data_IF_272893182820
#
_entry.id   IF_272893182820
#
_cell.length_a   1.000
_cell.length_b   1.000
_cell.length_c   1.000
_cell.angle_alpha   90.00
_cell.angle_beta   90.00
_cell.angle_gamma   90.00
#
_symmetry.space_group_name_H-M   'P 1'
#
loop_
_entity.id
_entity.type
_entity.pdbx_description
1 polymer ?
#
# COMPACT_ATOMS: atom_id res chain seq x y z
N UNK A 1 24.57 6.71 23.23
CA UNK A 1 23.57 6.27 22.39
C UNK A 1 22.31 6.83 23.02
N UNK A 2 21.30 7.90 21.95
CA UNK A 2 19.86 8.54 22.76
C UNK A 2 19.30 7.31 23.74
N UNK A 3 19.39 7.84 24.56
CA UNK A 3 18.58 6.69 25.72
C UNK A 3 16.83 6.85 25.59
N UNK A 4 16.41 8.28 25.00
CA UNK A 4 15.31 8.98 25.18
C UNK A 4 14.23 8.31 23.46
N UNK A 5 15.14 7.80 22.40
CA UNK A 5 15.26 7.29 21.25
C UNK A 5 14.36 6.11 21.78
N UNK A 6 15.54 5.13 22.23
CA UNK A 6 15.26 3.29 22.58
C UNK A 6 13.85 3.85 23.72
N UNK A 7 13.19 4.20 24.34
CA UNK A 7 12.71 4.05 25.15
C UNK A 7 11.48 4.60 24.65
N UNK A 8 11.25 5.90 23.66
CA UNK A 8 9.98 6.28 22.84
C UNK A 8 9.76 4.82 22.10
N UNK A 9 10.57 4.34 21.57
CA UNK A 9 10.17 2.85 20.58
C UNK A 9 9.46 2.18 21.44
N UNK A 10 10.47 1.33 22.27
CA UNK A 10 9.37 0.60 23.45
C UNK A 10 8.45 0.99 24.01
N UNK A 11 8.04 1.99 24.15
CA UNK A 11 6.78 2.54 24.19
C UNK A 11 5.63 2.34 23.49
N UNK A 12 6.16 2.75 22.23
CA UNK A 12 5.62 1.88 20.94
C UNK A 12 4.97 0.89 20.98
N UNK A 13 6.01 0.49 20.92
CA UNK A 13 6.04 -1.83 21.22
C UNK A 13 4.71 -1.67 22.19
N UNK A 14 4.65 -1.44 22.83
CA UNK A 14 3.63 -1.97 24.09
C UNK A 14 2.35 -1.26 23.71
N UNK A 15 2.11 0.00 23.37
CA UNK A 15 1.03 0.54 23.33
C UNK A 15 -0.15 -0.42 21.78
N UNK A 16 -1.27 -0.53 22.53
CA UNK A 16 -2.45 -0.94 21.67
C UNK A 16 -3.56 0.21 21.08
N UNK A 17 -3.39 0.95 21.35
CA UNK A 17 -4.23 2.02 21.43
C UNK A 17 -3.69 3.45 20.03
N UNK A 18 -4.51 3.52 19.36
CA UNK A 18 -4.19 4.38 17.91
C UNK A 18 -3.90 5.64 18.65
N UNK A 19 -4.65 5.91 19.12
CA UNK A 19 -4.23 7.38 20.01
C UNK A 19 -2.78 7.80 20.88
N UNK A 20 -2.71 7.06 21.40
CA UNK A 20 -2.11 7.19 22.57
C UNK A 20 -0.18 7.10 21.43
N UNK A 21 -0.40 5.49 20.60
CA UNK A 21 0.78 5.61 19.87
C UNK A 21 0.47 6.53 18.76
N UNK A 22 0.19 7.71 18.45
CA UNK A 22 -0.16 8.98 17.71
C UNK A 22 0.84 9.90 18.81
N UNK A 23 0.12 10.32 20.29
CA UNK A 23 1.10 10.89 20.67
C UNK A 23 2.12 11.11 20.87
N UNK A 24 2.59 9.28 21.38
CA UNK A 24 4.19 8.88 21.28
C UNK A 24 4.76 9.11 20.11
N UNK A 25 4.61 9.41 18.58
CA UNK A 25 5.17 9.44 17.65
C UNK A 25 5.05 11.04 16.96
N UNK A 26 3.93 11.42 17.61
CA UNK A 26 4.27 13.45 17.69
C UNK A 26 5.14 14.04 18.71
N UNK A 27 5.42 13.31 19.37
CA UNK A 27 6.13 13.88 20.88
C UNK A 27 7.65 13.19 19.81
N UNK A 28 8.02 12.15 19.44
CA UNK A 28 8.99 11.61 18.75
C UNK A 28 9.22 12.26 17.83
N UNK A 29 8.43 12.96 16.85
CA UNK A 29 8.77 13.96 15.89
C UNK A 29 9.19 14.84 15.82
N UNK A 30 8.39 15.61 17.44
CA UNK A 30 9.36 17.48 17.84
C UNK A 30 11.01 16.95 17.98
N UNK A 31 11.04 16.01 18.39
CA UNK A 31 12.54 15.40 19.19
C UNK A 31 13.12 15.11 18.01
N UNK A 32 12.98 15.17 16.86
CA UNK A 32 13.58 14.72 15.60
C UNK A 32 13.56 16.27 15.14
N UNK A 33 13.07 17.71 15.48
CA UNK A 33 13.12 18.52 14.58
C UNK A 33 11.87 18.86 13.86
N UNK A 34 10.65 17.70 13.44
CA UNK A 34 9.57 17.99 13.36
C UNK A 34 8.38 18.90 13.63
N UNK A 35 8.21 19.76 13.55
CA UNK A 35 6.85 20.45 14.16
C UNK A 35 5.89 19.82 13.72
N UNK A 36 5.77 18.95 12.60
CA UNK A 36 4.01 18.46 12.34
C UNK A 36 4.35 17.15 11.63
N UNK A 37 3.87 16.53 12.08
CA UNK A 37 3.50 15.18 12.10
C UNK A 37 2.06 14.49 11.11
N UNK A 38 1.34 13.90 10.55
CA UNK A 38 0.41 13.36 9.81
C UNK A 38 0.26 11.59 9.83
N UNK A 39 -0.42 11.54 10.31
CA UNK A 39 -0.73 9.80 10.01
C UNK A 39 -2.52 9.61 9.21
N UNK A 40 -2.45 9.13 7.66
CA UNK A 40 -3.81 9.08 7.42
C UNK A 40 -3.86 7.65 6.27
N UNK A 41 -4.98 7.08 6.40
CA UNK A 41 -5.33 6.17 5.54
C UNK A 41 -6.03 6.46 3.91
N UNK A 42 -5.91 5.57 2.74
CA UNK A 42 -6.32 5.80 1.99
C UNK A 42 -6.87 4.54 1.37
N UNK A 43 -7.67 4.46 0.39
CA UNK A 43 -8.27 2.83 -0.04
C UNK A 43 -7.39 3.24 -1.69
N UNK A 44 -6.57 2.83 -2.69
CA UNK A 44 -6.24 3.38 -4.12
C UNK A 44 -7.42 3.17 -4.70
N UNK A 45 -8.20 1.26 -4.68
CA UNK A 45 -8.56 0.48 -5.34
C UNK A 45 -9.70 0.06 -5.02
N UNK A 46 -10.81 0.17 -3.68
CA UNK A 46 -11.87 0.20 -3.57
C UNK A 46 -12.54 0.88 -2.80
N UNK A 47 -14.07 0.70 -3.41
CA UNK A 47 -15.07 1.72 -3.22
C UNK A 47 -15.49 1.43 -2.04
N UNK A 48 -15.29 0.86 -1.01
CA UNK A 48 -15.72 0.64 0.29
C UNK A 48 -15.33 1.41 1.15
N UNK A 49 -15.38 2.52 1.45
CA UNK A 49 -15.04 3.72 2.22
C UNK A 49 -15.13 3.21 3.35
N UNK A 50 -13.88 2.32 3.73
CA UNK A 50 -14.02 2.49 5.42
C UNK A 50 -13.28 3.53 6.25
N UNK A 51 -13.79 4.08 7.54
CA UNK A 51 -13.55 5.51 7.96
C UNK A 51 -12.45 5.18 7.90
N UNK A 52 -11.79 6.28 7.09
CA UNK A 52 -10.67 6.76 6.53
C UNK A 52 -9.92 7.44 8.03
N UNK A 53 -9.21 7.02 8.32
CA UNK A 53 -8.34 7.79 10.03
C UNK A 53 -7.42 9.08 9.11
N UNK A 54 -7.01 9.76 9.71
CA UNK A 54 -6.62 11.02 9.59
C UNK A 54 -6.24 11.69 10.63
N UNK A 55 -5.28 11.52 11.57
CA UNK A 55 -4.47 11.85 12.50
C UNK A 55 -3.37 13.21 12.60
N UNK A 56 -3.75 14.17 12.46
CA UNK A 56 -2.06 15.36 12.47
C UNK A 56 -2.49 16.35 13.32
N UNK A 57 -1.43 16.96 13.36
CA UNK A 57 -1.39 18.38 14.28
C UNK A 57 -1.47 19.70 13.03
N UNK A 58 -1.95 19.39 12.34
CA UNK A 58 -1.52 21.06 11.31
C UNK A 58 -2.63 22.11 11.65
N UNK A 59 -2.61 22.95 11.32
CA UNK A 59 -3.40 24.25 11.95
C UNK A 59 -5.19 23.49 11.46
N UNK A 60 -5.71 24.16 12.44
CA UNK A 60 -7.19 23.54 12.06
C UNK A 60 -8.18 23.82 10.86
N UNK A 61 -7.72 25.21 10.43
CA UNK A 61 -8.38 25.74 9.63
C UNK A 61 -7.92 24.86 8.45
N UNK A 62 -6.66 25.08 8.32
CA UNK A 62 -6.31 24.15 6.98
C UNK A 62 -6.68 22.92 7.10
N UNK A 63 -7.19 21.58 8.36
CA UNK A 63 -7.63 20.36 7.81
C UNK A 63 -9.06 20.97 6.93
N UNK A 64 -9.38 21.56 7.84
CA UNK A 64 -11.40 22.16 6.94
C UNK A 64 -11.42 21.98 5.52
N UNK A 65 -9.98 23.54 5.38
CA UNK A 65 -10.29 23.95 3.67
C UNK A 65 -10.15 22.79 3.00
N UNK A 66 -8.93 21.97 3.26
CA UNK A 66 -8.36 20.65 2.72
C UNK A 66 -9.74 19.27 2.19
N UNK A 67 -10.15 19.54 3.64
CA UNK A 67 -11.45 18.33 3.53
C UNK A 67 -12.59 19.15 2.67
N UNK A 68 -12.66 20.42 3.16
CA UNK A 68 -13.66 20.95 2.05
C UNK A 68 -13.66 20.91 1.00
N UNK A 69 -12.60 20.81 0.31
CA UNK A 69 -12.11 21.12 -1.34
C UNK A 69 -11.52 19.97 -1.76
N UNK A 70 -11.45 18.57 -0.92
CA UNK A 70 -11.64 17.47 -1.20
C UNK A 70 -9.55 17.63 -2.00
N UNK A 71 -8.60 17.97 -1.31
CA UNK A 71 -7.33 17.94 -2.00
C UNK A 71 -6.86 17.03 -1.71
N UNK A 72 -7.45 15.74 -1.21
CA UNK A 72 -6.78 14.41 -1.13
C UNK A 72 -6.83 13.96 -2.62
N UNK A 73 -7.77 14.14 -3.62
CA UNK A 73 -7.64 13.82 -4.71
C UNK A 73 -7.05 14.42 -5.86
N UNK A 74 -5.90 15.14 -5.49
CA UNK A 74 -5.09 16.06 -6.47
C UNK A 74 -4.18 16.63 -5.59
N UNK A 75 -3.49 15.72 -4.26
CA UNK A 75 -2.56 16.03 -3.58
C UNK A 75 -1.43 15.06 -4.63
N UNK A 76 -0.40 15.35 -4.96
CA UNK A 76 0.63 14.46 -5.81
C UNK A 76 1.74 13.85 -4.81
N UNK A 77 1.49 14.10 -3.00
CA UNK A 77 2.00 13.29 -1.72
C UNK A 77 1.22 12.00 -1.74
N UNK A 78 -0.23 12.62 -1.93
CA UNK A 78 -1.25 11.05 -1.78
C UNK A 78 -0.92 10.49 -2.94
N UNK A 79 -1.23 10.69 -4.38
CA UNK A 79 -0.67 10.18 -5.23
C UNK A 79 0.16 9.03 -5.50
N UNK A 80 1.44 9.78 -5.09
CA UNK A 80 2.86 8.65 -4.99
C UNK A 80 2.74 8.19 -3.66
N UNK A 81 2.56 7.97 -2.75
CA UNK A 81 2.29 7.32 -1.97
C UNK A 81 0.79 6.16 -2.48
N UNK A 82 0.05 6.14 -2.70
CA UNK A 82 -0.78 5.56 -3.22
C UNK A 82 -0.21 4.45 -4.50
N UNK A 83 0.97 4.75 -5.01
CA UNK A 83 1.47 3.84 -6.35
C UNK A 83 2.90 3.35 -6.33
N UNK A 84 3.77 4.09 -4.95
CA UNK A 84 5.17 3.64 -4.24
C UNK A 84 5.08 3.46 -3.07
N UNK A 85 6.17 2.92 -2.74
CA UNK A 85 6.02 2.00 -1.16
C UNK A 85 7.48 3.20 -0.86
N UNK A 86 8.33 4.15 -1.95
CA UNK A 86 9.86 4.76 -1.71
C UNK A 86 9.14 6.15 -0.99
N UNK A 87 9.79 6.60 -0.09
CA UNK A 87 9.53 8.03 0.58
C UNK A 87 9.63 8.84 -0.43
N UNK A 88 8.82 10.30 -0.35
CA UNK A 88 8.88 11.37 -0.99
C UNK A 88 9.15 12.44 -0.60
N UNK A 89 10.15 13.63 -0.95
CA UNK A 89 10.11 14.81 -0.64
C UNK A 89 9.36 15.78 -0.70
N UNK A 90 8.99 17.04 -0.31
CA UNK A 90 7.91 17.59 -0.50
C UNK A 90 9.05 18.87 -1.22
N UNK A 91 8.82 18.83 -2.67
CA UNK A 91 9.27 20.08 -3.36
C UNK A 91 8.52 20.57 -3.99
N UNK A 92 8.37 22.31 -4.45
CA UNK A 92 8.02 22.82 -5.65
C UNK A 92 7.86 22.32 -6.93
N UNK A 93 8.51 21.22 -7.30
CA UNK A 93 8.69 19.98 -8.64
C UNK A 93 7.71 19.16 -8.41
N UNK A 94 7.73 18.58 -6.86
CA UNK A 94 6.61 17.43 -6.53
C UNK A 94 4.87 18.05 -7.21
N UNK A 95 4.91 19.56 -6.44
CA UNK A 95 3.71 20.11 -6.52
C UNK A 95 3.60 21.03 -7.76
N UNK A 96 4.73 20.59 -9.15
CA UNK A 96 4.43 21.39 -10.13
C UNK A 96 3.55 21.89 -10.70
N UNK A 97 2.10 20.63 -10.42
CA UNK A 97 0.97 20.69 -11.45
C UNK A 97 -0.05 21.33 -10.35
N UNK A 98 0.11 21.28 -9.23
CA UNK A 98 -0.57 22.27 -8.04
C UNK A 98 -0.07 23.04 -7.28
N UNK A 99 0.85 24.03 -8.16
CA UNK A 99 1.68 25.09 -7.11
C UNK A 99 0.87 25.82 -6.29
N UNK A 100 -0.87 26.20 -6.21
CA UNK A 100 -1.27 26.92 -5.59
C UNK A 100 -1.58 26.16 -4.01
N UNK A 101 -1.29 24.36 -4.36
CA UNK A 101 -1.45 23.89 -3.08
C UNK A 101 -0.20 24.12 -2.12
N UNK A 102 0.93 24.19 -3.36
CA UNK A 102 2.37 24.38 -2.39
C UNK A 102 2.37 25.65 -1.90
N UNK A 103 1.60 27.02 -2.31
CA UNK A 103 1.75 27.79 -1.77
C UNK A 103 0.49 28.20 -0.44
N UNK A 104 -0.12 27.36 -0.16
CA UNK A 104 -1.30 27.01 0.55
C UNK A 104 -0.64 26.32 1.85
N UNK A 105 0.29 25.46 1.59
CA UNK A 105 0.80 24.74 2.88
C UNK A 105 2.73 25.72 2.85
N UNK A 106 3.14 26.54 2.47
CA UNK A 106 3.91 26.82 3.11
C UNK A 106 3.35 28.24 3.65
N UNK A 107 2.23 28.56 3.61
CA UNK A 107 1.68 29.48 4.29
C UNK A 107 1.09 29.05 5.71
N UNK A 108 0.97 27.57 6.00
CA UNK A 108 0.48 26.90 7.14
C UNK A 108 2.13 26.59 7.79
N UNK A 109 3.13 26.73 6.86
CA UNK A 109 4.78 26.49 7.77
C UNK A 109 4.76 25.34 7.41
N UNK A 110 3.75 24.41 6.25
CA UNK A 110 4.58 22.98 5.82
C UNK A 110 4.92 22.73 4.59
N UNK A 111 6.28 23.32 4.69
CA UNK A 111 7.02 23.45 3.44
C UNK A 111 8.15 22.45 3.71
N UNK A 112 8.78 21.82 4.44
CA UNK A 112 10.17 20.85 4.29
C UNK A 112 9.49 19.50 5.00
N UNK A 113 8.73 18.80 4.03
CA UNK A 113 8.59 17.45 4.82
C UNK A 113 9.15 16.33 3.92
N UNK A 114 8.53 14.95 4.22
CA UNK A 114 8.88 14.31 3.57
C UNK A 114 7.42 13.26 3.80
N UNK A 115 7.21 12.48 2.92
CA UNK A 115 6.03 10.95 3.22
C UNK A 115 6.16 10.27 2.58
N UNK A 116 6.04 9.03 3.43
CA UNK A 116 6.10 7.53 3.26
C UNK A 116 4.80 6.75 3.28
N UNK A 117 4.46 5.51 2.84
CA UNK A 117 3.71 4.82 2.68
C UNK A 117 3.94 3.84 3.33
N UNK A 118 3.12 2.68 3.66
CA UNK A 118 2.66 1.28 4.13
C UNK A 118 1.23 0.73 3.25
N UNK A 119 1.67 0.01 2.38
CA UNK A 119 0.42 -0.49 1.34
C UNK A 119 0.26 -2.23 2.35
N UNK A 120 -1.04 -2.54 2.49
CA UNK A 120 -1.10 -3.75 3.17
C UNK A 120 -2.33 -4.43 2.03
N UNK A 121 -1.71 -5.29 1.10
CA UNK A 121 -2.25 -6.22 -0.05
C UNK A 121 -3.57 -6.78 0.41
N UNK A 122 -3.83 -7.07 1.76
CA UNK A 122 -5.09 -7.65 1.92
C UNK A 122 -6.14 -6.65 1.93
N UNK A 123 -5.87 -5.85 2.97
CA UNK A 123 -7.00 -4.77 3.19
C UNK A 123 -7.49 -4.01 2.21
N UNK A 124 -6.33 -4.16 1.06
CA UNK A 124 -6.72 -2.99 0.16
C UNK A 124 -5.86 -1.40 1.01
N UNK A 125 -5.39 -1.26 2.17
CA UNK A 125 -4.97 0.08 3.03
C UNK A 125 -3.86 0.58 2.36
N UNK A 126 -3.77 1.91 2.49
CA UNK A 126 -2.27 2.54 2.12
C UNK A 126 -2.39 3.64 3.09
N UNK A 127 -1.71 3.71 4.19
CA UNK A 127 -0.92 4.12 5.25
C UNK A 127 -0.17 5.31 4.78
N UNK A 128 -0.44 6.47 5.12
CA UNK A 128 0.44 7.60 4.80
C UNK A 128 1.11 8.19 6.03
N UNK A 129 2.56 8.15 6.42
CA UNK A 129 3.04 9.22 7.44
C UNK A 129 3.84 10.16 6.84
N UNK A 130 3.69 11.42 7.64
CA UNK A 130 4.07 12.87 7.09
C UNK A 130 4.73 13.43 8.09
N UNK A 131 6.18 13.67 7.69
CA UNK A 131 6.70 14.85 8.68
C UNK A 131 7.35 15.89 7.96
N UNK A 132 6.92 17.09 9.01
CA UNK A 132 7.38 18.57 8.23
C UNK A 132 7.58 19.78 9.05
N UNK A 133 8.23 20.30 8.34
CA UNK A 133 9.07 21.88 9.48
C UNK A 133 9.02 22.66 8.73
N UNK A 134 9.16 24.05 9.17
CA UNK A 134 8.94 25.29 8.50
C UNK A 134 10.30 26.27 8.25
N UNK A 135 11.46 25.40 8.48
CA UNK A 135 12.65 26.60 8.68
C UNK A 135 13.78 26.15 7.88
N UNK A 136 13.96 24.89 7.81
CA UNK A 136 15.21 24.06 6.85
C UNK A 136 14.79 22.97 5.91
N UNK A 137 15.30 22.95 4.71
CA UNK A 137 15.07 21.70 3.85
C UNK A 137 15.76 20.45 4.51
N UNK A 138 14.91 19.56 4.21
CA UNK A 138 15.89 18.06 4.74
C UNK A 138 16.78 17.88 3.48
N UNK A 139 17.81 17.44 4.08
CA UNK A 139 19.20 16.88 2.94
C UNK A 139 18.80 15.10 3.39
N UNK A 140 19.49 14.61 2.29
CA UNK A 140 19.04 13.74 1.80
C UNK A 140 19.91 12.59 3.08
N UNK A 141 20.96 13.00 3.63
CA UNK A 141 21.44 12.44 5.13
C UNK A 141 20.94 12.27 6.00
N UNK A 142 19.90 13.45 6.45
CA UNK A 142 19.33 13.40 7.27
C UNK A 142 18.03 12.79 7.27
N UNK A 143 17.40 12.65 5.83
CA UNK A 143 16.36 11.74 5.63
C UNK A 143 16.50 10.05 6.02
N UNK A 144 17.73 9.96 5.28
CA UNK A 144 18.67 8.85 5.99
C UNK A 144 18.52 8.03 7.73
N UNK A 145 18.97 9.13 7.86
CA UNK A 145 19.34 9.02 9.50
C UNK A 145 18.06 9.02 9.97
N UNK A 146 16.87 9.24 9.72
CA UNK A 146 16.12 9.20 10.40
C UNK A 146 14.51 7.88 9.77
N UNK A 147 15.36 7.95 8.47
CA UNK A 147 14.31 6.80 8.04
C UNK A 147 13.67 5.46 8.47
N UNK A 148 14.95 4.72 9.04
CA UNK A 148 14.73 3.77 10.15
C UNK A 148 13.25 4.28 11.34
N UNK A 149 13.23 5.07 11.73
CA UNK A 149 12.19 5.77 12.84
C UNK A 149 11.16 6.14 12.16
N UNK A 150 10.69 6.42 11.18
CA UNK A 150 9.54 6.50 10.34
C UNK A 150 8.89 5.51 9.65
N UNK A 151 9.73 4.56 9.25
CA UNK A 151 9.49 3.51 8.60
C UNK A 151 8.79 2.55 9.67
N UNK A 152 9.74 2.53 11.14
CA UNK A 152 9.28 1.64 11.77
C UNK A 152 7.41 2.43 12.64
N UNK A 153 7.71 3.44 12.90
CA UNK A 153 6.69 4.08 13.86
C UNK A 153 5.52 4.20 12.63
N UNK A 154 5.48 4.43 11.52
CA UNK A 154 4.55 4.02 10.58
C UNK A 154 3.86 2.95 10.13
N UNK A 155 4.43 1.50 9.91
CA UNK A 155 4.23 0.29 10.18
C UNK A 155 3.53 0.16 11.33
N UNK A 156 3.91 0.25 12.83
CA UNK A 156 3.09 0.59 14.19
C UNK A 156 2.04 0.99 13.89
N UNK A 157 1.47 1.73 13.44
CA UNK A 157 0.61 3.00 13.15
C UNK A 157 -0.43 1.65 12.11
N UNK A 158 -0.21 1.54 10.88
CA UNK A 158 -0.47 0.79 10.45
C UNK A 158 -1.16 -0.51 10.98
N UNK A 159 -0.34 -0.83 11.57
CA UNK A 159 -0.19 -1.96 12.66
C UNK A 159 -1.73 -2.14 13.27
N UNK A 160 -1.96 -0.90 14.11
CA UNK A 160 -2.88 -0.75 15.07
C UNK A 160 -4.46 -0.69 14.13
N UNK A 161 -4.05 0.16 12.98
CA UNK A 161 -5.56 0.47 12.10
C UNK A 161 -5.87 -1.17 11.49
N UNK A 162 -4.65 -1.76 10.93
CA UNK A 162 -5.44 -3.13 10.52
C UNK A 162 -5.69 -3.89 10.88
N UNK A 163 -6.19 -3.91 12.63
CA UNK A 163 -6.62 -4.55 13.66
C UNK A 163 -7.99 -4.22 13.67
N UNK A 164 -8.55 -2.94 13.24
CA UNK A 164 -9.73 -2.07 13.66
C UNK A 164 -10.36 -2.36 11.91
N UNK A 165 -9.63 -3.00 11.10
CA UNK A 165 -10.37 -3.17 9.63
C UNK A 165 -10.85 -4.09 9.42
N UNK A 166 -12.67 -4.20 8.95
CA UNK A 166 -12.89 -5.55 8.97
C UNK A 166 -12.19 -7.05 8.11
N UNK A 167 -11.52 -7.80 8.62
CA UNK A 167 -10.74 -9.19 8.12
C UNK A 167 -11.81 -9.45 7.22
N UNK A 168 -10.93 -9.74 5.46
CA UNK A 168 -11.64 -9.89 5.05
C UNK A 168 -11.82 -11.65 4.97
N UNK A 169 -12.76 -12.21 4.80
CA UNK A 169 -12.95 -13.80 4.94
C UNK A 169 -11.87 -14.56 4.50
N UNK A 170 -11.06 -15.32 5.49
CA UNK A 170 -9.81 -16.16 5.04
C UNK A 170 -10.33 -16.54 3.36
N UNK A 171 -8.97 -16.05 2.46
CA UNK A 171 -9.43 -16.21 1.36
C UNK A 171 -9.80 -17.87 1.07
N UNK A 172 -10.50 -18.99 0.59
CA UNK A 172 -10.48 -19.78 0.70
C UNK A 172 -9.34 -20.56 0.03
N UNK A 173 -8.94 -21.44 0.25
CA UNK A 173 -7.31 -22.06 0.10
C UNK A 173 -7.35 -22.19 -1.20
N UNK A 174 -5.96 -21.50 -1.37
CA UNK A 174 -5.19 -21.64 -3.21
C UNK A 174 -6.07 -22.87 -3.17
N UNK A 175 -6.62 -22.96 -4.47
CA UNK A 175 -7.23 -24.74 -4.81
C UNK A 175 -5.94 -25.42 -5.52
N UNK A 176 -5.68 -26.59 -4.66
CA UNK A 176 -5.04 -27.83 -5.31
C UNK A 176 -5.21 -27.89 -6.88
N UNK A 177 -4.40 -27.33 -7.30
CA UNK A 177 -4.49 -27.57 -9.00
C UNK A 177 -3.54 -29.19 -9.29
N UNK A 178 -3.76 -29.75 -9.75
CA UNK A 178 -3.04 -31.23 -10.35
C UNK A 178 -2.00 -30.99 -11.16
N UNK A 179 -0.65 -31.32 -11.56
CA UNK A 179 0.24 -30.91 -12.28
C UNK A 179 -0.45 -30.79 -13.99
N UNK A 180 -1.05 -31.50 -13.86
CA UNK A 180 -1.67 -31.58 -15.54
C UNK A 180 -2.84 -30.48 -15.53
N UNK A 181 -2.91 -30.06 -14.57
CA UNK A 181 -4.08 -29.12 -14.25
C UNK A 181 -3.27 -27.44 -14.71
N UNK A 182 -2.28 -28.04 -14.07
CA UNK A 182 -1.15 -26.68 -14.56
C UNK A 182 -1.00 -26.89 -15.66
N UNK A 183 -0.07 -27.69 -15.98
CA UNK A 183 0.94 -28.16 -17.30
C UNK A 183 -0.37 -27.33 -18.86
N UNK A 184 -1.78 -27.80 -18.91
CA UNK A 184 -2.69 -27.17 -19.64
C UNK A 184 -3.05 -25.61 -19.43
N UNK A 185 -3.00 -24.95 -17.90
CA UNK A 185 -3.03 -23.76 -18.08
C UNK A 185 -2.05 -22.79 -18.76
N UNK A 186 -0.24 -23.58 -18.43
CA UNK A 186 1.01 -22.87 -18.95
C UNK A 186 0.15 -22.89 -20.46
N UNK A 187 -0.14 -24.07 -21.24
CA UNK A 187 -0.17 -23.83 -22.24
C UNK A 187 -0.93 -23.15 -23.18
N UNK A 188 -2.11 -22.84 -22.29
CA UNK A 188 -3.52 -22.02 -22.20
C UNK A 188 -2.51 -20.46 -22.47
N UNK A 189 -2.10 -20.27 -21.50
CA UNK A 189 -1.48 -18.74 -21.01
C UNK A 189 -0.50 -18.30 -22.16
N UNK A 190 0.54 -19.36 -22.80
CA UNK A 190 0.78 -19.21 -24.02
C UNK A 190 0.11 -19.32 -25.33
N UNK A 191 -0.88 -19.14 -25.16
CA UNK A 191 -2.35 -18.75 -26.47
C UNK A 191 -2.10 -19.95 -27.12
N UNK A 192 -1.81 -21.45 -27.18
CA UNK A 192 -1.87 -22.84 -27.37
C UNK A 192 -3.77 -23.15 -27.42
N UNK A 193 -3.97 -23.56 -28.09
CA UNK A 193 -5.47 -24.55 -28.48
C UNK A 193 -5.05 -25.91 -28.12
N UNK A 194 -6.95 -26.53 -27.70
CA UNK A 194 -6.28 -27.84 -26.94
C UNK A 194 -6.09 -28.63 -27.76
N UNK A 195 -5.75 -28.46 -29.13
CA UNK A 195 -5.11 -29.52 -30.17
C UNK A 195 -3.77 -29.46 -30.25
N UNK A 196 -3.15 -28.21 -29.88
CA UNK A 196 -1.44 -28.23 -30.20
C UNK A 196 -1.25 -28.28 -28.40
N UNK A 197 -2.12 -28.27 -27.21
CA UNK A 197 -1.53 -28.78 -26.16
C UNK A 197 -1.24 -30.23 -26.36
N UNK A 198 -2.41 -30.48 -26.74
CA UNK A 198 -2.51 -32.39 -26.79
C UNK A 198 -1.47 -32.45 -27.57
N UNK A 199 -0.85 -32.15 -28.38
CA UNK A 199 0.57 -32.86 -29.03
C UNK A 199 1.49 -32.18 -28.38
N UNK A 200 1.45 -31.43 -27.63
CA UNK A 200 2.71 -31.11 -26.16
C UNK A 200 2.67 -32.30 -25.36
N UNK A 201 1.83 -32.37 -24.60
CA UNK A 201 1.83 -33.13 -23.54
C UNK A 201 1.72 -34.59 -23.58
N UNK A 202 1.62 -35.25 -25.51
CA UNK A 202 1.27 -36.54 -25.37
C UNK A 202 -0.59 -37.08 -25.05
N UNK A 203 -1.73 -35.96 -24.97
CA UNK A 203 -2.88 -36.45 -24.47
C UNK A 203 -3.67 -36.44 -25.44
N UNK A 204 -4.94 -36.56 -25.54
CA UNK A 204 -6.09 -35.94 -26.57
C UNK A 204 -6.84 -34.50 -26.20
N UNK A 205 -6.92 -34.15 -27.44
CA UNK A 205 -8.04 -32.65 -27.21
C UNK A 205 -9.23 -32.69 -26.22
N UNK A 206 -9.19 -33.55 -26.18
CA UNK A 206 -10.62 -34.20 -25.24
C UNK A 206 -10.12 -34.43 -23.54
N UNK A 207 -8.95 -34.83 -23.37
CA UNK A 207 -8.50 -35.24 -21.81
C UNK A 207 -7.99 -33.39 -21.81
N UNK A 208 -7.36 -32.98 -22.50
CA UNK A 208 -6.76 -31.64 -22.49
C UNK A 208 -8.32 -30.59 -21.84
N UNK A 209 -9.25 -30.55 -22.65
CA UNK A 209 -10.41 -29.88 -22.30
C UNK A 209 -10.86 -30.47 -20.80
N UNK A 210 -10.78 -31.72 -20.51
CA UNK A 210 -11.64 -32.15 -19.39
C UNK A 210 -10.57 -31.28 -18.30
N UNK A 211 -8.68 -31.27 -18.34
CA UNK A 211 -8.29 -30.65 -17.19
C UNK A 211 -9.09 -28.87 -17.05
N UNK A 212 -8.74 -28.52 -17.97
CA UNK A 212 -9.29 -27.26 -18.53
C UNK A 212 -10.68 -27.18 -17.65
N UNK A 213 -11.26 -28.15 -17.66
CA UNK A 213 -12.51 -28.08 -16.98
C UNK A 213 -12.83 -27.97 -15.45
N UNK A 214 -11.61 -28.89 -15.66
CA UNK A 214 -11.55 -28.90 -13.57
C UNK A 214 -10.80 -28.44 -12.90
N UNK A 215 -9.68 -27.64 -13.94
CA UNK A 215 -9.05 -26.37 -12.92
C UNK A 215 -9.74 -24.87 -13.11
N UNK A 216 -11.09 -24.72 -14.36
CA UNK A 216 -12.18 -23.80 -13.78
C UNK A 216 -13.16 -23.74 -12.67
N UNK A 217 -13.16 -24.86 -12.60
CA UNK A 217 -14.23 -25.78 -11.40
C UNK A 217 -13.48 -25.36 -10.23
N UNK A 218 -12.12 -25.69 -10.02
CA UNK A 218 -11.57 -25.66 -8.48
C UNK A 218 -11.10 -23.89 -8.66
N UNK A 219 -11.05 -23.26 -9.76
CA UNK A 219 -10.43 -21.74 -9.54
C UNK A 219 -12.04 -21.26 -8.72
N UNK A 220 -13.01 -21.08 -9.54
CA UNK A 220 -14.34 -20.68 -9.21
C UNK A 220 -14.67 -19.79 -10.14
N UNK A 221 -14.12 -19.92 -11.43
CA UNK A 221 -14.22 -19.31 -12.95
C UNK A 221 -14.79 -20.23 -14.15
N UNK A 222 -14.95 -19.04 -14.91
CA UNK A 222 -16.23 -19.18 -15.81
C UNK A 222 -15.24 -19.65 -17.15
N UNK A 223 -14.21 -19.27 -17.60
CA UNK A 223 -13.65 -19.91 -18.64
C UNK A 223 -12.07 -19.96 -18.24
N UNK A 224 -11.87 -20.38 -19.66
CA UNK A 224 -10.20 -20.79 -19.60
C UNK A 224 -9.19 -19.60 -19.20
N UNK A 225 -9.55 -18.49 -19.86
CA UNK A 225 -8.65 -16.97 -19.34
C UNK A 225 -8.99 -16.55 -18.53
N UNK A 226 -10.25 -16.36 -17.84
CA UNK A 226 -10.23 -16.41 -16.76
C UNK A 226 -9.46 -17.25 -15.33
N UNK A 227 -9.77 -18.35 -16.18
CA UNK A 227 -8.62 -19.35 -15.09
C UNK A 227 -7.30 -19.29 -15.18
N UNK A 228 -6.42 -19.28 -16.66
CA UNK A 228 -4.67 -18.59 -16.78
C UNK A 228 -4.92 -17.32 -15.67
N UNK A 229 -5.75 -16.03 -15.77
CA UNK A 229 -5.78 -15.38 -14.57
C UNK A 229 -6.03 -15.41 -12.96
N UNK A 230 -6.52 -16.10 -12.91
CA UNK A 230 -6.68 -16.29 -11.40
C UNK A 230 -5.27 -17.25 -10.89
N UNK A 231 -5.43 -18.41 -11.56
CA UNK A 231 -3.91 -18.50 -11.02
C UNK A 231 -2.54 -18.68 -11.42
N UNK A 232 -2.41 -17.12 -12.09
CA UNK A 232 -1.43 -16.24 -11.89
C UNK A 232 -1.52 -15.53 -11.04
N UNK A 233 -2.75 -14.45 -10.66
CA UNK A 233 -2.78 -13.74 -9.31
C UNK A 233 -2.66 -14.53 -8.12
N UNK A 234 -3.15 -16.08 -8.19
CA UNK A 234 -3.01 -16.71 -6.95
C UNK A 234 -1.58 -17.44 -6.39
N UNK A 235 -0.73 -17.09 -7.64
CA UNK A 235 0.66 -17.25 -7.52
C UNK A 235 1.17 -19.27 -8.02
N UNK A 236 -0.37 -19.63 -8.52
CA UNK A 236 0.00 -21.50 -9.51
C UNK A 236 0.90 -21.06 -10.61
N UNK A 237 0.43 -20.01 -11.48
CA UNK A 237 1.51 -19.69 -12.40
C UNK A 237 2.48 -18.41 -12.29
N UNK A 238 3.45 -18.61 -12.53
CA UNK A 238 4.95 -17.61 -12.63
C UNK A 238 4.11 -16.63 -13.64
N UNK A 239 4.12 -15.23 -13.40
CA UNK A 239 4.42 -14.11 -14.32
C UNK A 239 5.36 -14.34 -15.74
N UNK A 240 6.68 -15.11 -14.97
CA UNK A 240 7.21 -14.88 -16.23
C UNK A 240 7.74 -16.47 -17.53
N UNK A 241 6.23 -16.98 -16.94
CA UNK A 241 6.11 -18.16 -17.90
C UNK A 241 4.96 -17.79 -18.82
N UNK A 242 4.22 -16.91 -18.92
CA UNK A 242 3.48 -16.06 -19.73
C UNK A 242 3.75 -15.39 -20.61
N UNK A 243 3.93 -15.81 -21.92
CA UNK A 243 4.42 -14.83 -23.13
C UNK A 243 2.84 -14.56 -23.72
#
# INVERSE_FOLDING_TARGET
MERWKESQLNQLLRTTEIDIAYRISLGFAKNIGFKFFAFSTTYPTKADHFNTVQLNNYPTDWNIEYEQKNFNAIDPVVAHCNHSRLPVLWSEDLYSKTPWLWDSLEKQGLQHGWSQSVHDEDSGVCSILSLARSHCPITAFELYENLGFSVFIGRHLHALIAQTLPKKSAKPPVPHLSPREIDVLKLAADGKTAYESARILNLSARTVNFHVQSAILKLGVNNKISAVIAATKDGILNSSEIR
#
